data_IF_792699591631
#
_entry.id   IF_792699591631
#
_cell.length_a   1.000
_cell.length_b   1.000
_cell.length_c   1.000
_cell.angle_alpha   90.00
_cell.angle_beta   90.00
_cell.angle_gamma   90.00
#
_symmetry.space_group_name_H-M   'P 1'
#
loop_
_entity.id
_entity.type
_entity.pdbx_description
1 polymer ?
#
# COMPACT_ATOMS: atom_id res chain seq x y z
N UNK A 1 -21.60 -4.16 37.87
CA UNK A 1 -20.17 -4.05 37.68
C UNK A 1 -19.88 -4.91 36.39
N UNK A 2 -19.64 -3.72 35.48
CA UNK A 2 -18.99 -4.34 33.94
C UNK A 2 -17.27 -4.73 34.13
N UNK A 3 -17.61 -5.94 33.76
CA UNK A 3 -15.90 -6.70 34.11
C UNK A 3 -14.69 -5.65 33.07
N UNK A 4 -13.58 -5.87 33.77
CA UNK A 4 -12.23 -4.27 32.99
C UNK A 4 -12.76 -4.89 31.88
N UNK A 5 -12.31 -5.98 31.70
CA UNK A 5 -12.46 -6.51 30.13
C UNK A 5 -13.26 -6.40 29.07
N UNK A 6 -14.66 -6.03 30.02
CA UNK A 6 -16.09 -5.19 28.71
C UNK A 6 -15.27 -4.04 28.49
N UNK A 7 -14.83 -3.65 29.23
CA UNK A 7 -14.80 -2.12 28.98
C UNK A 7 -13.68 -2.12 28.03
N UNK A 8 -12.72 -2.92 28.47
CA UNK A 8 -11.44 -2.57 27.11
C UNK A 8 -11.52 -2.43 26.05
N UNK A 9 -12.45 -3.80 26.11
CA UNK A 9 -13.28 -4.36 24.62
C UNK A 9 -13.81 -3.48 23.67
N UNK A 10 -14.19 -2.51 24.52
CA UNK A 10 -15.06 -1.40 23.91
C UNK A 10 -14.39 -0.49 23.82
N UNK A 11 -13.42 0.22 23.97
CA UNK A 11 -12.27 1.06 24.07
C UNK A 11 -11.48 0.79 22.39
N UNK A 12 -11.45 -0.46 22.61
CA UNK A 12 -11.01 -0.86 21.12
C UNK A 12 -11.68 -0.57 19.66
N UNK A 13 -13.25 -0.36 20.02
CA UNK A 13 -14.12 -1.31 19.13
C UNK A 13 -14.47 0.07 18.06
N UNK A 14 -14.23 1.56 18.77
CA UNK A 14 -14.13 3.20 18.36
C UNK A 14 -12.88 3.31 17.22
N UNK A 15 -11.96 2.79 17.51
CA UNK A 15 -10.74 2.71 17.32
C UNK A 15 -10.79 2.10 15.67
N UNK A 16 -9.45 2.54 14.60
CA UNK A 16 -9.42 2.00 13.64
C UNK A 16 -8.42 0.74 13.58
N UNK A 17 -8.87 -0.60 12.71
CA UNK A 17 -7.99 -1.76 12.77
C UNK A 17 -6.78 -1.56 13.23
N UNK A 18 -5.67 -0.49 12.37
CA UNK A 18 -4.85 -0.33 12.55
C UNK A 18 -4.10 0.18 13.90
N UNK A 19 -4.89 0.48 14.81
CA UNK A 19 -4.70 1.05 15.97
C UNK A 19 -4.89 -0.01 17.04
N UNK A 20 -5.68 -0.91 16.70
CA UNK A 20 -6.03 -2.15 17.69
C UNK A 20 -4.34 -2.63 18.15
N UNK A 21 -4.86 -3.39 19.64
CA UNK A 21 -3.87 -4.27 19.86
C UNK A 21 -3.52 -5.24 18.83
N UNK A 22 -2.71 -6.44 18.82
CA UNK A 22 -2.20 -7.31 18.05
C UNK A 22 -1.75 -8.46 19.11
N UNK A 23 -2.76 -8.95 19.88
CA UNK A 23 -2.09 -9.55 21.41
C UNK A 23 -1.53 -11.30 20.93
N UNK A 24 -1.27 -11.15 19.72
CA UNK A 24 -0.49 -12.02 19.57
C UNK A 24 1.21 -11.88 19.11
N UNK A 25 1.37 -10.66 18.73
CA UNK A 25 2.94 -9.89 19.02
C UNK A 25 3.84 -9.55 19.94
N UNK A 26 4.61 -9.26 20.32
CA UNK A 26 5.92 -8.99 21.15
C UNK A 26 6.39 -7.90 20.71
N UNK A 27 7.12 -6.74 21.48
CA UNK A 27 8.20 -5.72 20.88
C UNK A 27 9.10 -6.46 20.74
N UNK A 28 9.51 -7.74 21.14
CA UNK A 28 11.03 -8.80 20.08
C UNK A 28 10.58 -8.85 18.51
N UNK A 29 9.19 -9.21 18.14
CA UNK A 29 8.57 -9.34 16.84
C UNK A 29 9.25 -7.77 15.58
N UNK A 30 9.40 -6.63 16.51
CA UNK A 30 9.41 -5.61 15.58
C UNK A 30 10.73 -5.27 15.73
N UNK A 31 11.51 -5.10 14.10
CA UNK A 31 12.83 -4.42 14.23
C UNK A 31 12.76 -2.84 14.61
N UNK A 32 13.16 -2.42 15.67
CA UNK A 32 13.13 -1.79 16.23
C UNK A 32 15.16 -1.21 16.07
N UNK A 33 15.97 -1.22 15.21
CA UNK A 33 16.96 -1.07 14.66
C UNK A 33 16.03 -0.16 13.41
N UNK A 34 15.27 -0.91 12.48
CA UNK A 34 15.13 0.29 11.51
C UNK A 34 14.07 0.88 11.73
N UNK A 35 13.15 0.74 12.97
CA UNK A 35 12.77 2.08 13.54
C UNK A 35 13.55 3.30 14.00
N UNK A 36 14.66 3.08 14.43
CA UNK A 36 15.49 3.86 15.40
C UNK A 36 15.89 4.50 13.98
N UNK A 37 16.70 4.22 13.13
CA UNK A 37 17.46 4.49 12.15
C UNK A 37 16.87 5.29 10.85
N UNK A 38 15.29 4.65 10.63
CA UNK A 38 14.89 5.29 9.24
C UNK A 38 13.45 5.65 9.92
N UNK A 39 12.73 5.23 10.44
CA UNK A 39 11.03 6.07 11.06
C UNK A 39 11.46 6.77 11.62
N UNK A 40 11.84 6.59 12.55
CA UNK A 40 11.60 7.75 13.90
C UNK A 40 12.03 9.31 13.38
N UNK A 41 13.51 9.18 12.75
CA UNK A 41 13.75 10.04 12.20
C UNK A 41 12.89 11.13 10.89
N UNK A 42 12.30 10.07 10.16
CA UNK A 42 11.43 10.75 9.55
C UNK A 42 9.98 11.41 9.86
N UNK A 43 9.53 10.82 10.58
CA UNK A 43 8.58 10.97 11.53
C UNK A 43 8.58 12.24 12.59
N UNK A 44 9.71 12.46 13.40
CA UNK A 44 10.13 12.98 14.52
C UNK A 44 10.83 14.01 14.13
N UNK A 45 11.06 15.41 14.22
CA UNK A 45 12.10 16.40 13.78
C UNK A 45 12.88 16.09 14.71
N UNK A 46 14.50 16.33 14.07
CA UNK A 46 15.94 16.39 15.41
C UNK A 46 16.08 16.81 16.40
N UNK A 47 15.49 17.89 16.31
CA UNK A 47 15.53 18.88 17.32
C UNK A 47 14.56 18.53 18.52
N UNK A 48 13.38 17.82 18.57
CA UNK A 48 12.41 17.03 18.94
C UNK A 48 12.60 15.38 19.71
N UNK A 49 14.31 15.01 18.87
CA UNK A 49 14.95 13.94 19.51
C UNK A 49 15.43 14.39 20.80
N UNK A 50 16.50 15.27 20.48
CA UNK A 50 17.59 15.13 21.45
C UNK A 50 16.82 15.88 22.63
N UNK A 51 16.36 17.04 22.50
CA UNK A 51 15.55 17.51 23.63
C UNK A 51 14.65 16.58 24.92
N UNK A 52 14.04 15.01 23.83
CA UNK A 52 13.06 14.50 24.50
C UNK A 52 12.84 13.46 25.30
N UNK A 53 14.33 13.28 25.59
CA UNK A 53 14.45 12.18 26.59
C UNK A 53 13.52 11.03 26.85
N UNK A 54 12.67 10.76 25.89
CA UNK A 54 11.91 9.47 25.69
C UNK A 54 12.89 8.24 25.90
N UNK A 55 11.84 7.09 26.85
CA UNK A 55 12.45 5.64 26.30
C UNK A 55 11.80 5.24 25.31
N UNK A 56 12.54 3.93 24.61
CA UNK A 56 11.93 3.50 23.66
C UNK A 56 10.31 3.12 23.23
N UNK A 57 9.94 2.69 24.54
CA UNK A 57 8.68 2.75 24.67
C UNK A 57 7.68 3.73 24.69
N UNK A 58 8.18 4.72 24.92
CA UNK A 58 7.45 6.15 24.89
C UNK A 58 7.52 6.78 23.55
N UNK A 59 8.71 6.21 22.52
CA UNK A 59 8.89 7.05 21.11
C UNK A 59 8.28 5.49 20.52
N UNK A 60 8.07 4.64 20.64
CA UNK A 60 7.17 3.35 20.24
C UNK A 60 5.89 3.76 20.12
N UNK A 61 5.16 4.40 21.19
CA UNK A 61 4.12 4.31 21.63
C UNK A 61 3.13 5.94 21.13
N UNK A 62 4.42 7.08 21.29
CA UNK A 62 4.21 7.82 20.39
C UNK A 62 3.85 7.78 18.72
N UNK A 63 4.30 7.02 18.15
CA UNK A 63 4.18 6.62 16.78
C UNK A 63 3.20 5.57 16.41
N UNK A 64 2.35 4.90 17.90
CA UNK A 64 1.48 4.21 17.85
C UNK A 64 1.58 3.06 17.34
N UNK A 65 2.92 2.34 17.21
CA UNK A 65 4.01 1.03 17.41
C UNK A 65 3.23 0.19 18.05
N UNK A 66 3.08 0.53 19.44
CA UNK A 66 2.76 -0.27 20.83
C UNK A 66 1.23 0.87 21.77
N UNK A 67 1.19 -0.17 22.08
CA UNK A 67 -0.30 0.62 23.04
C UNK A 67 0.18 2.14 24.20
N UNK A 68 1.17 1.46 24.41
CA UNK A 68 1.83 2.39 25.63
C UNK A 68 2.82 2.18 25.98
N UNK A 69 3.74 3.06 27.43
CA UNK A 69 4.69 2.38 27.90
C UNK A 69 4.39 1.26 28.75
N UNK A 70 3.70 1.31 29.54
CA UNK A 70 3.12 0.69 30.11
C UNK A 70 2.28 -1.07 29.90
N UNK A 71 1.75 -1.01 28.60
CA UNK A 71 1.42 -2.28 28.03
C UNK A 71 2.12 -1.72 26.40
N UNK A 72 2.98 -2.45 26.24
CA UNK A 72 3.70 -2.49 25.02
C UNK A 72 3.60 -3.76 24.39
N UNK A 73 2.17 -4.14 24.21
CA UNK A 73 1.75 -4.42 23.32
C UNK A 73 1.43 -3.89 21.66
N UNK A 74 1.90 -4.60 21.00
CA UNK A 74 2.13 -4.11 19.53
C UNK A 74 0.88 -3.98 18.62
N UNK A 75 0.40 -2.75 18.16
CA UNK A 75 -0.99 -2.70 17.05
C UNK A 75 -0.68 -2.98 16.10
N UNK A 76 -2.01 -3.16 15.31
CA UNK A 76 -1.25 -3.59 14.08
C UNK A 76 -0.89 -3.00 12.46
N UNK A 77 -1.11 -1.79 13.33
CA UNK A 77 -0.20 -0.70 12.89
C UNK A 77 1.72 -1.36 12.76
N UNK A 78 1.62 -1.63 14.19
CA UNK A 78 3.22 -1.91 14.77
C UNK A 78 3.88 -3.10 13.94
N UNK A 79 2.63 -4.40 13.99
CA UNK A 79 2.99 -5.00 13.33
C UNK A 79 3.55 -5.03 11.82
N UNK A 80 2.58 -4.79 10.93
CA UNK A 80 2.65 -3.85 9.35
C UNK A 80 3.62 -3.53 9.45
N UNK A 81 4.38 -2.42 10.01
CA UNK A 81 5.31 -1.65 9.82
C UNK A 81 6.85 -2.08 10.12
N UNK A 82 6.44 -2.87 11.02
CA UNK A 82 7.65 -3.01 11.98
C UNK A 82 8.05 -4.80 11.60
N UNK A 83 7.06 -5.59 11.93
CA UNK A 83 7.21 -6.82 12.24
C UNK A 83 8.03 -7.58 10.98
N UNK A 84 9.47 -8.48 11.50
CA UNK A 84 9.51 -8.92 10.52
C UNK A 84 8.97 -10.39 9.43
N UNK A 85 7.79 -10.93 10.30
CA UNK A 85 7.23 -11.64 9.95
C UNK A 85 5.51 -11.14 10.04
N UNK A 86 4.88 -10.33 9.38
CA UNK A 86 3.35 -10.10 10.04
C UNK A 86 2.76 -11.11 9.55
N UNK A 87 3.00 -12.05 8.27
CA UNK A 87 1.92 -12.97 8.21
C UNK A 87 1.84 -14.08 9.77
N UNK A 88 2.46 -14.08 10.65
CA UNK A 88 2.31 -14.93 11.39
C UNK A 88 1.02 -14.17 12.26
N UNK A 89 0.89 -13.39 12.06
CA UNK A 89 -0.09 -12.19 13.03
C UNK A 89 -1.94 -12.28 12.15
N UNK A 90 -1.04 -11.28 10.76
CA UNK A 90 -2.45 -11.38 9.76
C UNK A 90 -1.64 -12.02 8.60
N UNK A 91 -2.25 -13.28 8.58
CA UNK A 91 -2.18 -14.21 7.49
C UNK A 91 -1.85 -13.63 5.93
N UNK A 92 -2.80 -12.46 5.93
CA UNK A 92 -3.31 -12.09 4.49
C UNK A 92 -2.30 -10.68 4.29
N UNK A 93 -1.68 -10.04 5.25
CA UNK A 93 -0.60 -9.33 4.83
C UNK A 93 1.26 -9.18 4.21
N UNK A 94 0.15 -10.28 2.85
CA UNK A 94 1.61 -10.17 1.99
C UNK A 94 1.23 -9.54 0.41
N UNK A 95 1.79 -9.26 -0.59
CA UNK A 95 1.40 -9.23 -1.71
C UNK A 95 1.66 -10.64 -3.05
N UNK A 96 0.83 -10.80 -3.66
CA UNK A 96 1.17 -12.21 -4.74
C UNK A 96 1.28 -11.18 -5.90
N UNK A 97 2.67 -11.49 -6.75
CA UNK A 97 2.40 -11.07 -8.02
C UNK A 97 2.47 -12.34 -8.91
N UNK A 98 2.23 -12.09 -9.85
CA UNK A 98 1.84 -12.74 -11.22
C UNK A 98 2.06 -12.76 -12.63
N UNK A 99 2.67 -12.99 -13.87
CA UNK A 99 2.38 -12.44 -14.87
C UNK A 99 2.20 -13.73 -15.54
N UNK A 100 1.21 -13.88 -16.52
CA UNK A 100 0.49 -14.71 -17.80
C UNK A 100 1.06 -14.84 -19.03
N UNK A 101 1.16 -15.46 -19.78
CA UNK A 101 1.36 -15.41 -20.96
C UNK A 101 -0.58 -15.10 -21.72
N UNK A 102 -1.30 -14.56 -21.44
CA UNK A 102 -1.91 -14.20 -21.98
C UNK A 102 -3.27 -13.80 -21.28
N UNK A 103 -4.53 -12.72 -21.69
CA UNK A 103 -5.29 -12.25 -20.98
C UNK A 103 -6.36 -12.86 -20.32
N UNK A 104 -6.04 -13.93 -19.75
CA UNK A 104 -6.87 -15.01 -18.88
C UNK A 104 -6.37 -15.86 -17.63
N UNK A 105 -6.93 -15.72 -16.95
CA UNK A 105 -5.84 -16.74 -15.70
C UNK A 105 -5.74 -18.48 -16.02
N UNK A 106 -6.20 -18.60 -16.87
CA UNK A 106 -5.90 -19.84 -17.79
C UNK A 106 -4.82 -20.28 -18.38
N UNK A 107 -4.10 -19.14 -18.62
CA UNK A 107 -3.18 -18.84 -19.59
C UNK A 107 -1.36 -19.33 -18.69
N UNK A 108 -0.54 -19.64 -19.84
CA UNK A 108 0.50 -20.31 -18.79
C UNK A 108 1.55 -18.44 -17.90
N UNK A 109 1.62 -19.28 -16.28
CA UNK A 109 2.59 -18.49 -15.89
C UNK A 109 3.96 -18.40 -16.49
N UNK A 110 4.18 -16.83 -16.67
CA UNK A 110 5.54 -16.32 -17.37
C UNK A 110 6.39 -16.05 -15.84
N UNK A 111 5.82 -15.71 -14.80
CA UNK A 111 6.48 -15.57 -13.61
C UNK A 111 5.57 -15.20 -12.50
N UNK A 112 6.36 -15.57 -10.81
CA UNK A 112 5.43 -15.68 -9.93
C UNK A 112 6.35 -15.10 -8.72
N UNK A 113 5.78 -14.24 -7.97
CA UNK A 113 6.73 -14.03 -6.67
C UNK A 113 5.28 -13.55 -5.62
N UNK A 114 5.79 -14.37 -4.23
CA UNK A 114 5.25 -13.68 -3.10
C UNK A 114 6.03 -12.74 -2.49
N UNK A 115 5.48 -11.40 -1.76
CA UNK A 115 6.32 -10.62 -1.02
C UNK A 115 5.41 -10.13 0.13
N UNK A 116 6.15 -10.57 1.17
CA UNK A 116 5.86 -10.50 2.92
C UNK A 116 7.16 -10.02 3.61
N UNK A 117 6.93 -9.14 5.00
CA UNK A 117 7.76 -8.32 5.71
C UNK A 117 7.42 -7.13 5.99
N UNK A 118 8.21 -6.17 6.38
CA UNK A 118 7.74 -4.87 6.97
C UNK A 118 7.02 -4.16 5.93
N UNK A 119 5.90 -3.30 5.53
CA UNK A 119 5.71 -2.57 4.61
C UNK A 119 6.31 -2.17 3.82
N UNK A 120 7.35 -1.38 4.30
CA UNK A 120 8.00 -0.78 2.89
C UNK A 120 9.38 -1.74 2.17
N UNK A 121 9.38 -2.86 2.62
CA UNK A 121 9.97 -4.27 1.85
C UNK A 121 8.92 -4.71 1.32
N UNK A 122 7.61 -4.75 1.09
CA UNK A 122 7.07 -5.18 0.59
C UNK A 122 6.73 -4.45 -0.73
N UNK A 123 6.58 -2.96 -0.39
CA UNK A 123 6.40 -2.12 -1.22
C UNK A 123 7.39 -2.15 -2.05
N UNK A 124 8.98 -2.04 -1.54
CA UNK A 124 9.70 -1.90 -2.85
C UNK A 124 10.07 -3.30 -3.40
N UNK A 125 10.05 -4.15 -2.90
CA UNK A 125 9.83 -5.44 -3.95
C UNK A 125 9.55 -5.61 -5.07
N UNK A 126 7.83 -5.12 -4.64
CA UNK A 126 6.48 -5.30 -5.59
C UNK A 126 6.73 -4.09 -6.80
N UNK A 127 7.52 -2.99 -6.36
CA UNK A 127 7.78 -2.05 -7.07
C UNK A 127 8.40 -2.44 -8.38
N UNK A 128 10.03 -2.97 -7.66
CA UNK A 128 11.20 -3.24 -8.18
C UNK A 128 10.72 -4.58 -9.30
N UNK A 129 10.08 -5.40 -8.85
CA UNK A 129 9.70 -6.51 -9.43
C UNK A 129 8.49 -5.91 -11.08
N UNK A 130 7.93 -5.06 -10.59
CA UNK A 130 7.48 -4.47 -11.41
C UNK A 130 7.71 -3.42 -12.54
N UNK A 131 9.05 -2.92 -12.32
CA UNK A 131 9.60 -2.24 -13.23
C UNK A 131 10.75 -3.19 -14.04
N UNK A 132 11.11 -4.15 -13.43
CA UNK A 132 11.72 -4.97 -13.84
C UNK A 132 11.11 -5.73 -15.08
N UNK A 133 9.48 -5.30 -15.27
CA UNK A 133 8.73 -6.06 -16.69
C UNK A 133 8.03 -4.99 -17.45
N UNK A 134 8.27 -3.82 -16.92
CA UNK A 134 7.90 -2.44 -17.24
C UNK A 134 8.93 -2.00 -18.37
N UNK A 135 8.79 -3.16 -19.92
CA UNK A 135 9.99 -2.20 -20.98
C UNK A 135 9.89 -1.07 -21.09
N UNK A 136 11.00 -0.31 -21.42
CA UNK A 136 10.99 0.84 -21.77
C UNK A 136 11.12 1.03 -23.12
N UNK A 137 9.99 1.19 -24.53
CA UNK A 137 10.66 1.68 -25.40
C UNK A 137 11.09 3.06 -25.73
N UNK A 138 12.13 2.81 -26.73
CA UNK A 138 12.62 4.43 -27.56
C UNK A 138 12.06 5.22 -28.47
N UNK A 139 11.88 5.65 -28.87
CA UNK A 139 11.47 6.05 -30.53
C UNK A 139 12.54 7.08 -30.56
N UNK A 140 12.98 6.24 -31.56
CA UNK A 140 14.05 7.10 -32.43
C UNK A 140 14.00 8.04 -34.09
N UNK A 141 12.44 8.04 -34.14
CA UNK A 141 11.86 8.51 -35.04
C UNK A 141 11.47 8.93 -35.74
N UNK A 142 12.09 10.84 -36.11
CA UNK A 142 11.88 11.86 -36.47
C UNK A 142 11.51 13.12 -35.30
N UNK A 143 12.01 13.26 -34.50
CA UNK A 143 11.88 14.12 -33.53
C UNK A 143 13.65 14.67 -33.15
N UNK A 144 13.94 15.79 -33.11
CA UNK A 144 14.74 16.39 -32.50
C UNK A 144 15.00 15.79 -30.93
N UNK A 145 14.28 14.89 -30.40
CA UNK A 145 14.50 14.74 -28.77
C UNK A 145 13.93 13.13 -28.73
N UNK A 146 14.91 12.34 -28.16
CA UNK A 146 14.65 11.15 -27.58
C UNK A 146 13.23 10.96 -26.90
N UNK A 147 11.95 10.16 -27.31
CA UNK A 147 10.97 9.73 -26.39
C UNK A 147 10.87 8.44 -25.72
N UNK A 148 11.01 8.07 -24.89
CA UNK A 148 10.84 7.03 -24.05
C UNK A 148 9.55 7.19 -23.11
N UNK A 149 8.90 5.95 -23.75
CA UNK A 149 7.73 5.51 -23.05
C UNK A 149 7.68 4.09 -22.96
N UNK A 150 7.03 3.83 -21.27
CA UNK A 150 7.20 2.60 -20.71
C UNK A 150 5.63 2.04 -21.16
N UNK A 151 5.48 0.75 -21.39
CA UNK A 151 4.18 0.36 -21.08
C UNK A 151 3.17 1.02 -19.89
N UNK A 152 3.42 0.85 -18.93
CA UNK A 152 2.59 1.21 -17.71
C UNK A 152 3.69 2.73 -17.06
N UNK A 153 3.31 3.65 -17.04
CA UNK A 153 4.13 4.48 -16.14
C UNK A 153 3.88 4.39 -14.65
N UNK A 154 5.42 4.69 -14.05
CA UNK A 154 5.56 4.30 -13.21
C UNK A 154 5.22 4.10 -12.04
N UNK A 155 4.78 6.09 -12.10
CA UNK A 155 4.09 6.57 -11.10
C UNK A 155 2.65 6.13 -10.82
N UNK A 156 1.79 5.95 -11.93
CA UNK A 156 0.37 5.45 -11.85
C UNK A 156 0.71 3.96 -11.53
N UNK A 157 1.56 3.12 -11.82
CA UNK A 157 1.69 1.45 -10.96
C UNK A 157 1.67 1.72 -9.73
N UNK A 158 2.69 3.62 -8.54
CA UNK A 158 2.62 2.81 -7.77
C UNK A 158 1.34 3.99 -6.75
N UNK A 159 1.13 5.03 -7.28
CA UNK A 159 0.00 5.37 -6.43
C UNK A 159 -1.38 4.55 -6.28
N UNK A 160 -1.48 3.05 -7.63
CA UNK A 160 -2.67 2.19 -7.44
C UNK A 160 -2.01 1.30 -6.54
N UNK A 161 -0.58 1.03 -6.83
CA UNK A 161 -0.44 -0.33 -5.75
C UNK A 161 -0.39 -0.04 -4.32
N UNK A 162 0.24 1.31 -4.26
CA UNK A 162 0.03 1.71 -2.45
C UNK A 162 -1.39 2.02 -1.70
N UNK A 163 -1.69 2.33 -2.77
CA UNK A 163 -3.58 2.65 -2.51
C UNK A 163 -3.83 1.66 -2.35
N UNK A 164 -3.71 0.37 -3.18
CA UNK A 164 -4.45 -1.26 -2.63
C UNK A 164 -3.85 -1.60 -1.24
N UNK A 165 -2.64 -1.26 -0.75
CA UNK A 165 -1.76 -1.48 0.48
C UNK A 165 -2.44 -0.97 1.29
N UNK A 166 -2.70 0.12 1.09
CA UNK A 166 -2.81 1.26 2.59
C UNK A 166 -4.27 0.80 2.93
N UNK A 167 -5.41 0.91 1.71
CA UNK A 167 -6.54 0.61 2.02
C UNK A 167 -7.31 -0.77 2.09
N UNK A 168 -6.56 -1.61 2.25
CA UNK A 168 -6.68 -3.52 2.03
C UNK A 168 -7.28 -3.16 3.93
N UNK A 169 -8.47 -4.35 3.39
CA UNK A 169 -8.94 -5.00 4.82
C UNK A 169 -7.30 -5.95 5.69
N UNK A 170 -7.31 -5.84 6.53
CA UNK A 170 -6.32 -6.57 7.11
C UNK A 170 -6.97 -7.34 8.21
N UNK A 171 -8.42 -6.76 8.88
CA UNK A 171 -9.03 -7.38 9.31
C UNK A 171 -10.09 -9.07 8.57
N UNK A 172 -10.09 -9.44 9.90
CA UNK A 172 -11.27 -10.97 9.18
C UNK A 172 -11.05 -11.42 7.59
N UNK A 173 -9.85 -11.30 7.10
CA UNK A 173 -9.37 -11.34 5.57
C UNK A 173 -8.28 -11.73 5.38
N UNK A 174 -8.10 -13.13 5.31
CA UNK A 174 -6.77 -13.37 4.45
C UNK A 174 -6.15 -13.75 3.52
N UNK A 175 -7.18 -12.96 2.49
CA UNK A 175 -6.86 -13.23 0.85
C UNK A 175 -5.62 -11.60 0.93
N UNK A 176 -4.44 -12.06 0.14
CA UNK A 176 -3.81 -11.08 -0.02
C UNK A 176 -4.50 -9.84 -1.30
N UNK A 177 -3.07 -8.74 -1.45
CA UNK A 177 -3.47 -8.22 -2.46
C UNK A 177 -2.80 -8.68 -3.64
N UNK A 178 -3.39 -8.80 -4.90
CA UNK A 178 -2.99 -9.56 -6.05
C UNK A 178 -2.55 -8.52 -7.28
N UNK A 179 -1.53 -8.75 -7.51
CA UNK A 179 -0.68 -7.78 -8.92
C UNK A 179 -1.01 -8.93 -9.87
N UNK A 180 -1.84 -9.01 -10.82
CA UNK A 180 -1.12 -10.04 -11.90
C UNK A 180 -1.39 -9.14 -13.65
N UNK A 181 -0.23 -9.39 -13.76
CA UNK A 181 0.20 -8.50 -14.88
C UNK A 181 0.01 -9.86 -16.34
N UNK A 182 -1.06 -9.67 -17.21
CA UNK A 182 -1.87 -10.24 -18.22
C UNK A 182 -1.01 -9.47 -19.35
N UNK A 183 -0.98 -10.41 -20.79
CA UNK A 183 -1.42 -9.90 -21.91
C UNK A 183 -1.29 -8.69 -22.50
N UNK A 184 -2.71 -8.01 -22.00
CA UNK A 184 -2.98 -7.04 -22.38
C UNK A 184 -3.39 -5.72 -21.48
N UNK A 185 -2.80 -5.97 -20.08
CA UNK A 185 -3.48 -5.12 -18.58
C UNK A 185 -2.42 -5.74 -17.91
N UNK A 186 -2.79 -4.88 -16.81
CA UNK A 186 -2.03 -4.95 -15.19
C UNK A 186 -3.67 -4.80 -14.36
N UNK A 187 -3.75 -5.93 -13.38
CA UNK A 187 -4.93 -5.66 -12.19
C UNK A 187 -4.10 -5.68 -11.53
N UNK A 188 -4.38 -4.95 -10.08
CA UNK A 188 -4.42 -4.47 -8.76
C UNK A 188 -5.68 -4.97 -8.26
N UNK A 189 -5.14 -6.14 -7.56
CA UNK A 189 -7.00 -6.19 -6.72
C UNK A 189 -6.22 -6.46 -5.09
N UNK A 190 -7.28 -5.35 -4.55
CA UNK A 190 -6.90 -5.58 -3.42
C UNK A 190 -8.38 -5.55 -2.28
N UNK A 191 -8.30 -6.41 -1.52
CA UNK A 191 -9.42 -6.71 -0.40
C UNK A 191 -10.13 -5.43 0.23
N UNK A 192 -11.11 -5.55 0.72
CA UNK A 192 -12.19 -4.53 1.02
C UNK A 192 -12.71 -3.78 -0.18
N UNK A 193 -13.95 -2.89 0.70
CA UNK A 193 -14.59 -2.15 -0.27
C UNK A 193 -14.22 -0.79 -0.05
N UNK A 194 -14.81 0.07 -0.65
CA UNK A 194 -15.12 1.88 -0.18
C UNK A 194 -15.39 2.03 1.56
N UNK A 195 -14.76 3.12 1.99
CA UNK A 195 -14.75 3.14 3.31
C UNK A 195 -15.18 4.94 3.45
N UNK A 196 -15.94 5.00 4.44
CA UNK A 196 -16.19 6.39 4.78
C UNK A 196 -17.46 7.10 3.89
N UNK A 197 -16.90 8.22 3.17
CA UNK A 197 -17.99 8.88 2.25
C UNK A 197 -17.34 8.37 0.86
N UNK A 198 -16.62 7.78 0.63
CA UNK A 198 -16.45 6.87 -0.61
C UNK A 198 -17.42 5.70 -0.80
N UNK A 199 -17.91 5.82 -1.78
CA UNK A 199 -19.54 4.92 -2.51
C UNK A 199 -18.53 4.30 -3.34
N UNK A 200 -19.46 3.30 -3.94
CA UNK A 200 -19.30 2.11 -5.11
C UNK A 200 -19.31 2.94 -6.78
N UNK A 201 -20.19 3.99 -6.30
CA UNK A 201 -20.27 5.16 -7.24
C UNK A 201 -19.37 6.48 -7.73
N UNK A 202 -18.87 6.75 -6.09
CA UNK A 202 -18.31 8.06 -6.18
C UNK A 202 -16.31 7.05 -6.09
N UNK A 203 -16.28 6.26 -6.25
CA UNK A 203 -15.03 5.54 -6.25
C UNK A 203 -13.56 6.50 -6.89
N UNK A 204 -13.13 6.98 -6.89
CA UNK A 204 -12.37 7.37 -7.90
C UNK A 204 -12.56 9.05 -8.24
N UNK A 205 -13.31 9.27 -7.62
CA UNK A 205 -13.80 10.79 -8.31
C UNK A 205 -13.28 11.72 -7.00
N UNK A 206 -12.63 13.13 -8.01
CA UNK A 206 -11.95 13.61 -7.27
C UNK A 206 -12.90 14.35 -6.00
N UNK A 207 -12.31 14.48 -4.41
CA UNK A 207 -12.47 15.19 -3.52
C UNK A 207 -13.46 14.29 -2.41
N UNK A 208 -13.49 12.88 -2.62
CA UNK A 208 -13.94 11.68 -1.58
C UNK A 208 -12.88 10.59 -1.67
N UNK A 209 -12.86 11.07 0.24
CA UNK A 209 -11.48 10.21 0.69
C UNK A 209 -11.79 9.71 1.78
N UNK A 210 -11.44 8.11 1.78
CA UNK A 210 -11.91 7.73 3.23
C UNK A 210 -10.66 7.06 3.61
N UNK A 211 -9.96 6.49 4.85
CA UNK A 211 -8.83 5.66 5.08
C UNK A 211 -9.68 4.51 6.02
N UNK A 212 -9.13 3.69 5.39
CA UNK A 212 -9.07 2.49 6.55
C UNK A 212 -8.37 1.74 7.17
N UNK A 213 -6.99 1.84 7.07
CA UNK A 213 -5.63 2.11 8.00
C UNK A 213 -5.34 3.85 7.80
N UNK A 214 -5.71 4.53 8.69
CA UNK A 214 -5.03 6.16 8.89
C UNK A 214 -3.66 6.17 9.65
N UNK A 215 -3.53 5.05 10.18
CA UNK A 215 -1.86 5.33 10.91
C UNK A 215 -1.66 4.64 10.20
N UNK A 216 -1.56 3.27 9.04
CA UNK A 216 -0.71 2.96 7.84
C UNK A 216 -0.54 4.04 7.33
N UNK A 217 -1.21 4.95 6.95
CA UNK A 217 -1.74 5.91 5.50
C UNK A 217 -0.33 6.78 6.35
N UNK A 218 -0.51 7.11 7.32
CA UNK A 218 0.48 8.37 8.13
C UNK A 218 1.72 7.89 7.94
N UNK A 219 2.17 6.38 8.48
CA UNK A 219 3.19 5.53 8.60
C UNK A 219 3.83 6.22 7.10
N UNK A 220 3.30 5.23 6.00
CA UNK A 220 3.68 5.57 4.84
C UNK A 220 3.89 6.60 4.38
N UNK A 221 3.32 7.93 4.86
CA UNK A 221 3.43 9.05 4.14
C UNK A 221 4.84 9.48 5.18
N UNK A 222 5.39 9.27 5.77
CA UNK A 222 6.68 9.77 6.96
C UNK A 222 7.41 9.36 5.97
N UNK A 223 7.35 8.19 5.33
CA UNK A 223 8.62 7.37 4.81
C UNK A 223 8.04 7.62 3.53
N UNK A 224 8.02 8.46 3.07
CA UNK A 224 7.67 8.83 1.01
C UNK A 224 7.26 7.94 0.23
N UNK A 225 6.24 6.96 1.37
CA UNK A 225 5.68 6.05 0.10
C UNK A 225 3.91 6.59 -0.37
N UNK A 226 3.22 7.88 0.86
CA UNK A 226 2.12 8.28 0.61
C UNK A 226 2.34 9.88 0.27
N UNK A 227 1.50 10.45 -0.19
CA UNK A 227 1.14 12.13 -0.56
C UNK A 227 -0.18 12.14 0.34
N UNK A 228 -0.32 13.63 0.93
CA UNK A 228 -1.05 14.32 1.57
C UNK A 228 -2.16 14.10 0.87
N UNK A 229 -3.56 14.73 1.10
CA UNK A 229 -4.69 14.97 0.65
C UNK A 229 -5.49 13.97 -0.77
N UNK A 230 -5.42 12.61 -0.62
CA UNK A 230 -5.84 11.77 -1.56
C UNK A 230 -5.98 11.55 -2.81
N UNK A 231 -4.53 12.54 -3.59
CA UNK A 231 -4.02 13.11 -4.77
C UNK A 231 -4.23 11.47 -5.41
N UNK A 232 -3.47 10.49 -5.24
CA UNK A 232 -3.15 9.48 -5.88
C UNK A 232 -3.98 9.12 -7.13
N UNK A 233 -5.43 8.83 -7.02
CA UNK A 233 -5.85 8.54 -8.15
C UNK A 233 -6.13 9.45 -9.45
N UNK A 234 -5.59 10.64 -8.69
CA UNK A 234 -6.00 11.91 -9.81
C UNK A 234 -4.80 11.80 -10.90
N UNK A 235 -3.66 11.73 -9.51
CA UNK A 235 -1.86 11.56 -9.88
C UNK A 235 -1.79 10.22 -11.22
N UNK A 236 -2.40 9.26 -11.02
CA UNK A 236 -2.44 7.83 -11.47
C UNK A 236 -2.84 8.03 -12.94
N UNK A 237 -4.26 9.30 -13.40
CA UNK A 237 -4.97 9.49 -14.46
C UNK A 237 -4.40 10.56 -15.33
N UNK A 238 -3.36 11.39 -14.75
CA UNK A 238 -2.54 12.29 -15.51
C UNK A 238 -1.19 11.59 -16.11
N UNK A 239 -1.08 10.64 -14.91
CA UNK A 239 0.29 10.19 -15.85
C UNK A 239 0.09 8.90 -16.53
N UNK A 240 -1.65 8.22 -16.65
CA UNK A 240 -1.82 7.63 -17.49
C UNK A 240 -2.09 8.53 -18.69
N UNK A 241 -2.59 9.40 -19.08
CA UNK A 241 -2.61 10.49 -19.93
C UNK A 241 -1.36 11.22 -21.03
N UNK A 242 -0.48 11.43 -19.62
CA UNK A 242 1.21 12.09 -20.59
C UNK A 242 2.03 10.69 -21.05
N UNK A 243 2.04 9.31 -20.45
CA UNK A 243 2.41 8.51 -21.06
C UNK A 243 1.59 8.04 -22.55
N UNK A 244 0.10 8.27 -22.40
CA UNK A 244 -0.84 7.33 -23.72
C UNK A 244 -1.36 6.26 -23.47
N UNK A 245 -1.48 6.21 -22.10
CA UNK A 245 -2.44 4.93 -21.76
C UNK A 245 -4.08 4.97 -21.49
N UNK A 246 -4.93 4.39 -21.53
CA UNK A 246 -6.24 4.89 -21.62
C UNK A 246 -6.32 4.87 -19.66
N UNK A 247 -7.01 5.81 -19.38
CA UNK A 247 -7.18 6.48 -17.98
C UNK A 247 -7.60 4.66 -17.04
N UNK A 248 -6.81 4.57 -15.97
CA UNK A 248 -7.12 3.50 -14.83
C UNK A 248 -8.72 3.41 -14.95
N UNK A 249 -8.91 1.92 -15.01
CA UNK A 249 -10.38 1.69 -15.22
C UNK A 249 -10.65 1.23 -13.53
N UNK A 250 -11.83 0.79 -12.74
CA UNK A 250 -11.89 0.62 -11.08
C UNK A 250 -13.15 0.43 -11.08
N UNK A 251 -12.90 -1.29 -10.60
CA UNK A 251 -14.37 -1.92 -9.91
C UNK A 251 -14.32 -2.23 -8.86
N UNK A 252 -15.34 -1.53 -7.84
CA UNK A 252 -15.05 -1.22 -6.45
C UNK A 252 -16.45 -1.94 -6.59
N UNK A 253 -16.03 -2.74 -5.29
CA UNK A 253 -17.60 -3.64 -4.89
C UNK A 253 -17.10 -3.64 -3.23
N UNK A 254 -18.31 -4.23 -2.57
CA UNK A 254 -18.30 -4.04 -1.24
C UNK A 254 -16.87 -4.89 -0.56
N UNK A 255 -16.52 -5.94 -1.08
CA UNK A 255 -15.69 -6.57 -0.33
C UNK A 255 -14.42 -6.99 -1.36
N UNK A 256 -14.08 -5.89 -2.04
CA UNK A 256 -12.71 -5.93 -3.53
C UNK A 256 -12.97 -4.91 -4.21
N UNK A 257 -11.93 -4.43 -4.73
CA UNK A 257 -11.26 -2.83 -5.37
C UNK A 257 -10.74 -3.60 -6.12
N UNK A 258 -10.68 -3.65 -7.61
CA UNK A 258 -9.72 -3.95 -8.79
C UNK A 258 -9.61 -2.67 -9.23
N UNK A 259 -8.06 -2.13 -9.49
CA UNK A 259 -7.67 -1.27 -10.64
C UNK A 259 -6.97 -1.70 -11.64
N UNK A 260 -7.38 -1.44 -12.80
CA UNK A 260 -7.19 -1.90 -14.23
C UNK A 260 -6.35 -1.27 -15.03
N UNK A 261 -4.86 -1.55 -15.74
CA UNK A 261 -4.37 -0.57 -16.52
C UNK A 261 -4.17 -1.50 -17.23
N UNK A 262 -4.87 -0.52 -18.67
CA UNK A 262 -4.31 -0.95 -19.63
C UNK A 262 -2.94 -0.34 -20.76
N UNK A 263 -1.91 -0.65 -21.43
CA UNK A 263 -0.44 -0.44 -22.19
C UNK A 263 -1.13 0.57 -22.53
N UNK A 264 0.34 1.32 -22.82
CA UNK A 264 -0.13 2.59 -23.73
C UNK A 264 -0.64 2.21 -25.58
N UNK A 265 -1.13 2.81 -25.58
CA UNK A 265 -1.82 2.22 -26.93
C UNK A 265 -0.67 3.17 -28.05
N UNK A 266 0.03 1.96 -28.37
CA UNK A 266 0.78 2.59 -29.57
C UNK A 266 -0.06 3.19 -30.66
N UNK A 267 0.13 4.43 -30.82
CA UNK A 267 -0.15 5.05 -32.19
C UNK A 267 0.05 4.71 -33.56
N UNK A 268 -0.82 3.79 -34.12
CA UNK A 268 -0.75 3.74 -35.11
C UNK A 268 -0.43 4.85 -35.92
N UNK A 269 1.30 4.96 -36.36
CA UNK A 269 1.73 5.90 -37.34
C UNK A 269 0.55 6.33 -39.00
N UNK A 270 -0.41 6.36 -38.54
CA UNK A 270 -1.70 7.08 -39.99
C UNK A 270 -0.94 8.19 -40.62
N UNK A 271 -0.07 7.50 -41.20
CA UNK A 271 0.11 8.73 -42.52
C UNK A 271 0.83 7.42 -43.44
#
# INVERSE_FOLDING_TARGET
>A
MCSPVLNEKRRFRDQPFDAQPCHGATVADLDLSWYKENYLPAAVAAEVLDDNGRTLEEQLASTRMILSPDDPTPTHLGVLALANQPTDFLPGAYVQFLKLDGPTLADDVLDEAGFTGRMVDVIRGVEDKLNSHNRTMVEFRSRATERRTQLYPQAAIQQLFRNAVMHRTYEHDHTPVRVTWYSDRMEIISPGGPVGMVTRESFGQPGFTGYRNPNLAGFLKEVGFAQRFGAGIAIARRECERNGNPPPEFDAQDKVICATLKPATTRETGA
#
